data_IF_350488278282
#
_entry.id   IF_350488278282
#
_cell.length_a   1.000
_cell.length_b   1.000
_cell.length_c   1.000
_cell.angle_alpha   90.00
_cell.angle_beta   90.00
_cell.angle_gamma   90.00
#
_symmetry.space_group_name_H-M   'P 1'
#
loop_
_entity.id
_entity.type
_entity.pdbx_description
1 polymer ?
#
# COMPACT_ATOMS: atom_id res chain seq x y z
N UNK A 1 16.83 -3.82 15.99
CA UNK A 1 15.86 -3.84 15.31
C UNK A 1 16.25 -4.44 13.97
N UNK A 2 15.66 -4.28 12.51
CA UNK A 2 16.42 -4.24 11.89
C UNK A 2 16.83 -2.67 11.73
N UNK A 3 16.08 -1.73 12.11
CA UNK A 3 16.38 -0.61 11.71
C UNK A 3 18.04 0.02 12.33
N UNK A 4 18.03 -0.38 13.07
CA UNK A 4 19.77 -0.07 13.92
C UNK A 4 20.49 -0.79 13.57
N UNK A 5 20.43 -1.74 12.50
CA UNK A 5 21.36 -2.49 11.86
C UNK A 5 21.61 -2.13 10.14
N UNK A 6 20.87 -1.19 9.81
CA UNK A 6 20.50 -0.33 8.28
C UNK A 6 20.82 1.34 8.15
N UNK A 7 20.95 1.90 9.53
CA UNK A 7 20.63 3.25 9.68
C UNK A 7 21.93 3.68 9.44
N UNK A 8 23.22 3.20 9.48
CA UNK A 8 24.14 3.92 8.53
C UNK A 8 24.60 3.71 7.01
N UNK A 9 23.82 2.37 6.72
CA UNK A 9 23.58 2.67 4.88
C UNK A 9 22.47 3.63 3.89
N UNK A 10 22.84 4.02 3.13
CA UNK A 10 22.88 5.18 1.85
C UNK A 10 20.89 4.79 1.80
N UNK A 11 20.43 5.70 1.98
CA UNK A 11 18.76 6.15 1.39
C UNK A 11 18.21 5.18 -0.34
N UNK A 12 17.37 4.65 -0.37
CA UNK A 12 17.03 3.97 -1.65
C UNK A 12 16.58 5.33 -2.39
N UNK A 13 15.96 5.07 -3.38
CA UNK A 13 15.80 6.19 -4.28
C UNK A 13 14.27 6.38 -4.27
N UNK A 14 13.54 7.74 -3.47
CA UNK A 14 11.69 7.59 -3.00
C UNK A 14 11.27 7.69 -4.20
N UNK A 15 10.25 7.44 -4.75
CA UNK A 15 9.38 8.21 -6.29
C UNK A 15 8.35 7.92 -5.25
N UNK A 16 7.92 9.36 -5.51
CA UNK A 16 6.42 9.86 -4.99
C UNK A 16 5.02 9.93 -6.18
N UNK A 17 3.94 8.41 -5.91
CA UNK A 17 3.05 8.62 -6.73
C UNK A 17 1.87 9.33 -6.56
N UNK A 18 1.10 10.11 -6.83
CA UNK A 18 0.48 11.03 -6.81
C UNK A 18 -1.16 11.36 -7.79
N UNK A 19 -2.03 12.06 -8.01
CA UNK A 19 -3.03 11.66 -8.28
C UNK A 19 -3.14 13.59 -8.27
N UNK A 20 -4.39 13.72 -9.90
CA UNK A 20 -5.32 14.73 -9.56
C UNK A 20 -6.56 14.97 -8.70
N UNK A 21 -7.20 15.80 -8.75
CA UNK A 21 -7.84 15.96 -7.68
C UNK A 21 -8.95 14.90 -8.06
N UNK A 22 -10.04 13.92 -6.89
CA UNK A 22 -10.21 12.92 -6.79
C UNK A 22 -12.16 12.99 -8.00
N UNK A 23 -12.12 12.23 -8.70
CA UNK A 23 -13.57 12.69 -9.81
C UNK A 23 -14.27 11.04 -9.48
N UNK A 24 -15.54 10.98 -10.02
CA UNK A 24 -16.01 9.66 -10.00
C UNK A 24 -16.17 8.76 -10.66
N UNK A 25 -15.31 9.13 -11.86
CA UNK A 25 -14.60 7.96 -12.73
C UNK A 25 -13.33 6.89 -12.02
N UNK A 26 -12.73 7.56 -11.21
CA UNK A 26 -11.58 6.77 -10.50
C UNK A 26 -9.83 7.35 -10.82
N UNK A 27 -9.07 7.88 -10.19
CA UNK A 27 -7.76 8.00 -10.61
C UNK A 27 -6.54 6.39 -10.93
N UNK A 28 -7.38 5.57 -10.27
CA UNK A 28 -6.52 3.95 -10.20
C UNK A 28 -5.06 4.22 -9.48
N UNK A 29 -4.96 5.96 -8.90
CA UNK A 29 -3.34 5.83 -7.56
C UNK A 29 -2.86 4.77 -7.01
N UNK A 30 -3.43 3.91 -6.00
CA UNK A 30 -2.95 2.83 -5.46
C UNK A 30 -2.35 1.35 -6.99
N UNK A 31 -3.31 1.31 -7.55
CA UNK A 31 -3.15 0.45 -8.50
C UNK A 31 -2.02 0.64 -9.58
N UNK A 32 -1.64 2.03 -9.76
CA UNK A 32 -0.21 2.96 -10.38
C UNK A 32 1.21 2.14 -9.61
N UNK A 33 0.44 2.73 -8.00
CA UNK A 33 1.91 2.35 -7.11
C UNK A 33 2.61 1.09 -7.31
N UNK A 34 1.34 -0.18 -6.72
CA UNK A 34 1.62 -1.47 -7.20
C UNK A 34 2.37 -2.01 -8.46
N UNK A 35 1.96 -1.51 -9.53
CA UNK A 35 2.39 -1.99 -11.04
C UNK A 35 3.47 -1.11 -11.27
N UNK A 36 3.81 0.17 -10.91
CA UNK A 36 5.21 0.55 -10.94
C UNK A 36 6.24 -0.44 -10.27
N UNK A 37 5.82 -0.52 -9.03
CA UNK A 37 6.63 -1.47 -8.21
C UNK A 37 7.19 -3.04 -8.62
N UNK A 38 6.04 -3.44 -9.14
CA UNK A 38 6.25 -4.72 -9.99
C UNK A 38 6.84 -4.21 -11.69
N UNK A 39 6.58 -3.52 -11.81
CA UNK A 39 7.52 -3.01 -13.27
C UNK A 39 9.09 -2.64 -13.04
N UNK A 40 8.98 -2.41 -12.10
CA UNK A 40 10.76 -2.04 -11.57
C UNK A 40 11.47 -3.21 -11.04
N UNK A 41 10.88 -3.91 -10.39
CA UNK A 41 11.21 -4.93 -9.96
C UNK A 41 11.42 -6.00 -11.55
N UNK A 42 10.26 -6.33 -12.54
CA UNK A 42 10.56 -7.23 -13.70
C UNK A 42 11.79 -6.51 -14.74
N UNK A 43 12.12 -5.12 -14.11
CA UNK A 43 13.27 -4.63 -15.27
C UNK A 43 14.29 -4.76 -14.36
N UNK A 44 14.70 -5.66 -13.44
CA UNK A 44 16.00 -6.04 -12.52
C UNK A 44 16.47 -4.73 -11.27
N UNK A 45 15.33 -3.97 -11.00
CA UNK A 45 15.47 -2.80 -9.95
C UNK A 45 15.21 -3.65 -8.72
N UNK A 46 16.11 -3.68 -7.44
CA UNK A 46 15.23 -3.78 -6.23
C UNK A 46 14.55 -3.10 -5.53
N UNK A 47 13.52 -3.36 -6.12
CA UNK A 47 12.06 -2.33 -5.36
C UNK A 47 11.31 -2.85 -3.97
N UNK A 48 10.71 -1.89 -3.74
CA UNK A 48 9.59 -1.75 -2.50
C UNK A 48 8.74 -1.27 -2.71
N UNK A 49 7.71 -1.34 -2.23
CA UNK A 49 6.33 -0.28 -2.48
C UNK A 49 5.81 -0.03 -0.57
N UNK A 50 5.47 1.57 -0.16
CA UNK A 50 4.73 1.47 0.62
C UNK A 50 3.47 2.03 0.59
N UNK A 51 2.74 1.71 1.28
CA UNK A 51 0.96 1.47 1.37
C UNK A 51 -0.05 1.61 2.90
N UNK A 52 -1.00 2.40 2.36
CA UNK A 52 -1.33 2.63 4.10
C UNK A 52 -2.49 1.00 4.20
N UNK A 53 -1.98 0.88 5.43
CA UNK A 53 -3.32 0.34 5.78
C UNK A 53 -4.69 0.58 5.72
N UNK A 54 -5.88 0.16 5.19
CA UNK A 54 -7.56 0.95 4.58
C UNK A 54 -7.73 0.73 6.03
N UNK A 55 -8.51 1.56 6.36
CA UNK A 55 -9.48 1.39 7.68
C UNK A 55 -10.98 0.56 7.60
N UNK A 56 -10.82 0.16 8.82
CA UNK A 56 -12.13 -1.42 8.39
C UNK A 56 -13.58 -0.70 8.40
N UNK A 57 -13.68 1.14 8.57
CA UNK A 57 -15.66 0.87 8.65
C UNK A 57 -15.72 0.88 7.06
N UNK A 58 -15.20 1.11 6.12
CA UNK A 58 -15.56 1.11 4.69
C UNK A 58 -15.51 0.09 4.09
N UNK A 59 -15.03 -1.18 4.72
CA UNK A 59 -15.03 -2.47 4.18
C UNK A 59 -16.92 -2.84 4.12
N UNK A 60 -17.46 -2.36 5.28
CA UNK A 60 -18.42 -2.86 5.85
C UNK A 60 -19.70 -1.67 5.09
N UNK A 61 -19.44 -0.85 4.12
CA UNK A 61 -20.22 -0.22 3.43
C UNK A 61 -19.74 -0.48 1.62
N UNK A 62 -19.30 0.51 1.46
CA UNK A 62 -19.25 0.74 -0.15
C UNK A 62 -17.87 0.27 -0.85
N UNK A 63 -16.73 -0.04 0.29
CA UNK A 63 -15.62 -0.35 -0.58
C UNK A 63 -14.43 -1.23 -0.36
N UNK A 64 -15.02 -2.49 -0.74
CA UNK A 64 -14.40 -3.76 -0.82
C UNK A 64 -12.85 -3.87 -1.35
N UNK A 65 -12.36 -2.87 -2.01
CA UNK A 65 -10.77 -3.24 -2.59
C UNK A 65 -9.75 -1.69 -2.20
N UNK A 66 -9.01 -1.80 -1.37
CA UNK A 66 -8.05 -0.20 -1.18
C UNK A 66 -7.00 -0.78 -1.31
N UNK A 67 -6.41 -2.46 -1.72
CA UNK A 67 -5.24 -2.30 -1.97
C UNK A 67 -4.28 -2.89 -3.44
N UNK A 68 -4.64 -1.88 -4.17
CA UNK A 68 -4.96 -1.89 -6.03
C UNK A 68 -5.60 -2.52 -6.50
N UNK A 69 -6.22 -3.14 -7.70
CA UNK A 69 -6.97 -3.70 -8.65
C UNK A 69 -6.24 -4.24 -9.70
N UNK A 70 -6.92 -4.94 -10.34
CA UNK A 70 -6.89 -6.11 -11.21
C UNK A 70 -5.12 -6.26 -11.08
N UNK A 71 -4.84 -6.84 -11.73
CA UNK A 71 -3.22 -7.64 -11.54
C UNK A 71 -2.27 -7.05 -11.05
N UNK A 72 -1.79 -5.54 -10.43
CA UNK A 72 -1.09 -5.10 -9.71
C UNK A 72 -2.11 -4.92 -8.49
N UNK A 73 -1.94 -5.70 -7.43
CA UNK A 73 -2.73 -5.45 -6.11
C UNK A 73 -1.86 -6.40 -5.42
N UNK A 74 -1.98 -5.93 -3.74
CA UNK A 74 -1.12 -6.61 -2.14
C UNK A 74 -2.21 -7.80 -2.17
N UNK A 75 -1.65 -8.76 -1.55
CA UNK A 75 -2.28 -10.34 -1.13
C UNK A 75 -1.37 -10.25 0.14
N UNK A 76 -2.63 -11.08 0.93
CA UNK A 76 -4.28 -11.14 0.87
C UNK A 76 -4.88 -10.27 1.52
N UNK A 77 -6.05 -9.44 0.23
CA UNK A 77 -6.64 -8.66 0.52
C UNK A 77 -7.77 -8.47 1.66
N UNK A 78 -8.18 -10.03 2.20
CA UNK A 78 -8.85 -10.11 2.91
C UNK A 78 -8.80 -9.73 4.16
N UNK A 79 -7.78 -10.31 4.94
CA UNK A 79 -6.37 -10.10 5.85
C UNK A 79 -6.07 -8.20 6.11
N UNK A 80 -5.85 -7.88 4.74
CA UNK A 80 -5.44 -6.17 4.83
C UNK A 80 -6.62 -5.71 5.16
N UNK A 81 -8.16 -5.59 4.77
CA UNK A 81 -9.17 -4.78 4.61
C UNK A 81 -10.04 -5.17 6.05
N UNK A 82 -9.66 -6.03 6.81
CA UNK A 82 -10.44 -6.42 8.27
C UNK A 82 -9.71 -6.21 9.23
N UNK A 83 -8.57 -7.24 10.00
CA UNK A 83 -8.07 -6.89 11.07
C UNK A 83 -6.54 -6.82 11.12
N UNK A 84 -6.72 -7.35 9.76
CA UNK A 84 -4.97 -7.02 9.57
C UNK A 84 -4.09 -7.86 10.71
N UNK A 85 -2.42 -6.81 10.97
CA UNK A 85 -2.03 -6.87 11.96
C UNK A 85 -2.70 -6.96 13.36
N UNK A 86 -3.45 -5.53 13.33
CA UNK A 86 -4.49 -5.56 14.74
C UNK A 86 -3.38 -3.72 14.85
N UNK A 87 -3.04 -3.32 14.11
CA UNK A 87 -2.08 -2.23 14.15
C UNK A 87 -3.51 -1.28 14.84
N UNK A 88 -4.58 -1.08 14.31
CA UNK A 88 -5.73 0.10 14.40
C UNK A 88 -6.32 -0.50 15.42
N UNK A 89 -6.62 -1.99 15.77
CA UNK A 89 -6.95 -1.60 17.28
C UNK A 89 -6.21 -1.80 18.60
N UNK A 90 -4.66 -1.53 18.25
CA UNK A 90 -3.65 -1.28 19.48
C UNK A 90 -3.84 0.30 19.33
N UNK A 91 -4.29 1.34 18.34
CA UNK A 91 -4.57 2.50 18.53
C UNK A 91 -6.09 3.17 19.10
N UNK A 92 -6.77 1.84 18.89
CA UNK A 92 -8.20 2.24 19.35
C UNK A 92 -8.50 2.17 20.55
N UNK A 93 -7.28 1.15 21.36
CA UNK A 93 -7.49 0.66 22.40
C UNK A 93 -6.98 1.36 23.50
N UNK A 94 -6.44 2.80 23.50
CA UNK A 94 -5.75 3.59 24.35
C UNK A 94 -6.29 4.41 24.66
#
# INVERSE_FOLDING_TARGET
>A
SAWERLKDKPDAKLILVTAINPTPAGEGKTTTTVGLGQAMSKIGKKTMIALREPSLGPCFGVKGGAAGGGYAQVVPMEDINLHFTGDFHAITST
#
